data_IF_042257001446
#
_entry.id   IF_042257001446
#
_cell.length_a   1.000
_cell.length_b   1.000
_cell.length_c   1.000
_cell.angle_alpha   90.00
_cell.angle_beta   90.00
_cell.angle_gamma   90.00
#
_symmetry.space_group_name_H-M   'P 1'
#
loop_
_entity.id
_entity.type
_entity.pdbx_description
1 polymer ?
#
# COMPACT_ATOMS: atom_id res chain seq x y z
N UNK A 1 45.36 -0.06 35.63
CA UNK A 1 44.37 0.24 36.57
C UNK A 1 43.32 0.70 35.08
N UNK A 2 42.54 -0.34 34.82
CA UNK A 2 41.23 -0.71 34.85
C UNK A 2 40.16 0.51 35.06
N UNK A 3 39.12 0.99 33.90
CA UNK A 3 38.28 0.45 34.26
C UNK A 3 37.22 0.46 32.52
N UNK A 4 36.75 -0.91 32.01
CA UNK A 4 35.36 -0.36 30.78
C UNK A 4 34.39 0.15 31.54
N UNK A 5 33.02 0.00 30.61
CA UNK A 5 31.94 0.17 30.61
C UNK A 5 31.50 0.99 29.20
N UNK A 6 31.09 0.62 28.18
CA UNK A 6 29.67 -0.29 27.79
C UNK A 6 28.60 0.70 28.26
N UNK A 7 28.20 1.97 26.56
CA UNK A 7 26.60 1.95 26.45
C UNK A 7 26.55 1.75 24.49
N UNK A 8 25.86 0.72 24.72
CA UNK A 8 24.78 0.88 24.31
C UNK A 8 23.97 0.35 22.86
N UNK A 9 24.10 -0.68 22.66
CA UNK A 9 23.16 -1.10 21.39
C UNK A 9 21.81 -0.28 21.34
N UNK A 10 22.00 0.72 20.52
CA UNK A 10 20.98 1.27 20.22
C UNK A 10 20.39 1.61 18.26
N UNK A 11 20.68 1.14 17.70
CA UNK A 11 20.82 1.49 16.15
C UNK A 11 21.10 0.78 15.18
N UNK A 12 20.74 -0.73 15.78
CA UNK A 12 20.09 -1.68 15.01
C UNK A 12 18.67 -1.67 14.02
N UNK A 13 17.66 -1.35 14.45
CA UNK A 13 16.15 -1.70 13.43
C UNK A 13 15.94 -0.61 12.75
N UNK A 14 16.42 0.24 12.94
CA UNK A 14 16.23 1.75 11.93
C UNK A 14 16.85 1.40 10.57
N UNK A 15 17.81 0.41 10.33
CA UNK A 15 18.72 0.08 9.36
C UNK A 15 17.99 -1.19 8.47
N UNK A 16 17.52 -2.15 9.57
CA UNK A 16 17.00 -2.92 8.66
C UNK A 16 16.00 -3.20 7.83
N UNK A 17 15.13 -1.56 7.72
CA UNK A 17 14.07 -1.82 6.81
C UNK A 17 14.14 -0.89 5.87
N UNK A 18 15.98 -0.30 5.53
CA UNK A 18 16.12 0.54 4.14
C UNK A 18 17.20 -0.45 3.17
N UNK A 19 17.69 -1.15 3.84
CA UNK A 19 18.51 -2.61 3.83
C UNK A 19 17.87 -3.57 2.94
N UNK A 20 16.48 -4.04 3.65
CA UNK A 20 16.24 -5.18 2.58
C UNK A 20 15.84 -4.71 1.51
N UNK A 21 15.70 -3.39 0.81
CA UNK A 21 15.45 -3.01 -0.65
C UNK A 21 16.62 -2.85 -1.57
N UNK A 22 17.69 -3.45 -1.05
CA UNK A 22 19.03 -3.34 -1.99
C UNK A 22 19.86 -4.70 -2.03
N UNK A 23 19.17 -6.03 -1.82
CA UNK A 23 19.62 -6.92 -2.10
C UNK A 23 18.74 -7.75 -3.36
N UNK A 24 19.37 -7.95 -4.61
CA UNK A 24 18.88 -8.42 -5.22
C UNK A 24 18.15 -9.80 -5.27
N UNK A 25 16.85 -9.92 -4.93
CA UNK A 25 15.87 -11.12 -4.81
C UNK A 25 14.80 -10.30 -6.11
N UNK A 26 15.16 -11.33 -7.05
CA UNK A 26 14.18 -11.66 -8.52
C UNK A 26 12.87 -11.06 -8.15
N UNK A 27 12.25 -10.03 -9.15
CA UNK A 27 11.08 -9.77 -8.93
C UNK A 27 10.01 -10.26 -8.41
N UNK A 28 9.87 -11.56 -8.51
CA UNK A 28 8.82 -12.28 -7.95
C UNK A 28 8.61 -12.58 -6.36
N UNK A 29 10.22 -12.76 -5.88
CA UNK A 29 9.96 -12.71 -3.82
C UNK A 29 9.56 -11.27 -3.83
N UNK A 30 9.91 -10.66 -4.67
CA UNK A 30 9.61 -9.14 -4.04
C UNK A 30 7.75 -8.77 -4.10
N UNK A 31 7.21 -9.42 -5.47
CA UNK A 31 6.16 -9.51 -5.38
C UNK A 31 5.24 -10.07 -4.47
N UNK A 32 5.63 -11.99 -3.70
CA UNK A 32 5.31 -12.20 -2.91
C UNK A 32 5.05 -12.11 -1.53
N UNK A 33 6.24 -11.01 -1.26
CA UNK A 33 6.54 -10.25 0.34
C UNK A 33 5.41 -9.28 0.46
N UNK A 34 5.21 -8.57 -0.77
CA UNK A 34 4.27 -7.49 -1.27
C UNK A 34 2.64 -7.62 -0.65
N UNK A 35 2.34 -8.88 -1.44
CA UNK A 35 1.19 -9.69 -1.35
C UNK A 35 0.80 -10.28 -0.05
N UNK A 36 1.44 -10.77 0.34
CA UNK A 36 1.72 -11.06 2.04
C UNK A 36 1.57 -9.98 3.01
N UNK A 37 2.17 -8.99 2.86
CA UNK A 37 2.20 -7.91 3.47
C UNK A 37 0.43 -7.24 3.01
N UNK A 38 0.30 -7.08 2.00
CA UNK A 38 -1.26 -6.83 1.79
C UNK A 38 -2.36 -7.65 2.48
N UNK A 39 -2.31 -8.85 2.69
CA UNK A 39 -2.69 -9.62 2.49
C UNK A 39 -3.10 -9.78 4.18
N UNK A 40 -2.39 -9.47 5.14
CA UNK A 40 -2.21 -9.06 6.68
C UNK A 40 -2.77 -7.94 6.79
N UNK A 41 -2.48 -6.48 6.02
CA UNK A 41 -2.66 -5.13 6.48
C UNK A 41 -4.42 -4.83 5.87
N UNK A 42 -4.52 -5.24 4.76
CA UNK A 42 -5.77 -5.12 3.70
C UNK A 42 -6.34 -6.31 3.71
N UNK A 43 -6.95 -7.37 3.91
CA UNK A 43 -7.19 -8.59 3.53
C UNK A 43 -8.29 -8.51 2.30
N UNK A 44 -8.29 -9.43 1.76
CA UNK A 44 -9.39 -10.01 0.42
C UNK A 44 -10.57 -11.06 1.04
N UNK A 45 -11.51 -11.13 0.43
CA UNK A 45 -12.68 -12.05 0.56
C UNK A 45 -12.10 -13.15 0.29
N UNK A 46 -11.43 -14.21 0.72
CA UNK A 46 -11.72 -15.06 -0.07
C UNK A 46 -10.21 -15.36 -1.15
N UNK A 47 -9.58 -14.14 -1.55
CA UNK A 47 -8.50 -14.25 -2.46
C UNK A 47 -7.17 -13.83 -1.78
N UNK A 48 -6.09 -13.99 -2.49
CA UNK A 48 -4.58 -13.40 -2.18
C UNK A 48 -4.19 -11.75 -3.26
N UNK A 49 -4.03 -11.21 -2.62
CA UNK A 49 -3.53 -9.68 -3.56
C UNK A 49 -2.13 -10.31 -4.63
N UNK A 50 -1.97 -11.34 -4.65
CA UNK A 50 -0.83 -12.55 -5.77
C UNK A 50 -1.65 -12.65 -6.83
N UNK A 51 -2.89 -12.63 -6.70
CA UNK A 51 -4.27 -13.22 -7.83
C UNK A 51 -4.45 -11.59 -8.78
N UNK A 52 -4.24 -10.52 -7.96
CA UNK A 52 -4.88 -9.31 -8.17
C UNK A 52 -4.40 -8.55 -9.55
N UNK A 53 -5.18 -8.90 -10.93
CA UNK A 53 -4.41 -8.10 -12.11
C UNK A 53 -4.64 -6.46 -12.43
N UNK A 54 -6.12 -6.09 -11.16
CA UNK A 54 -6.78 -4.57 -11.35
C UNK A 54 -7.12 -4.59 -10.33
N UNK A 55 -7.10 -3.34 -9.81
CA UNK A 55 -7.96 -2.46 -8.83
C UNK A 55 -8.86 -1.39 -10.01
N UNK A 56 -10.15 -1.85 -9.28
CA UNK A 56 -10.81 -0.91 -9.58
C UNK A 56 -11.88 0.20 -7.97
N UNK A 57 -12.14 1.07 -8.78
CA UNK A 57 -12.51 2.43 -7.84
C UNK A 57 -13.95 2.51 -8.81
N UNK A 58 -15.38 1.47 -7.86
CA UNK A 58 -16.60 1.60 -8.08
C UNK A 58 -17.24 3.15 -7.22
N UNK A 59 -17.78 3.82 -7.87
CA UNK A 59 -18.27 4.75 -7.28
C UNK A 59 -20.26 4.29 -7.52
N UNK A 60 -20.54 4.09 -6.94
CA UNK A 60 -22.31 3.82 -6.24
C UNK A 60 -22.79 5.13 -5.51
N UNK A 61 -23.48 5.41 -5.89
CA UNK A 61 -24.53 6.40 -4.94
C UNK A 61 -24.58 7.06 -3.86
N UNK A 62 -23.46 6.15 -2.61
CA UNK A 62 -23.47 6.68 -1.24
C UNK A 62 -22.12 6.59 -1.41
N UNK A 63 -21.60 5.84 -1.02
CA UNK A 63 -19.64 5.85 -1.33
C UNK A 63 -18.94 5.05 -2.02
N UNK A 64 -17.74 5.30 -2.57
CA UNK A 64 -16.84 4.46 -3.52
C UNK A 64 -16.12 3.59 -2.96
N UNK A 65 -16.79 2.46 -3.84
CA UNK A 65 -15.63 1.28 -3.17
C UNK A 65 -15.10 0.72 -4.01
N UNK A 66 -13.67 -0.11 -3.09
CA UNK A 66 -12.44 -0.40 -4.05
C UNK A 66 -12.73 -2.07 -4.04
N UNK A 67 -12.44 -2.44 -6.01
CA UNK A 67 -12.69 -3.97 -5.78
C UNK A 67 -10.97 -4.09 -6.62
N UNK A 68 -10.69 -5.69 -5.71
CA UNK A 68 -9.54 -6.24 -6.78
C UNK A 68 -10.46 -7.10 -7.86
N UNK A 69 -9.78 -7.43 -9.08
CA UNK A 69 -10.42 -8.07 -10.03
C UNK A 69 -9.20 -9.30 -9.78
N UNK A 70 -9.63 -10.90 -10.06
CA UNK A 70 -8.55 -11.66 -9.96
C UNK A 70 -8.33 -11.98 -11.59
N UNK A 71 -7.39 -12.72 -11.49
CA UNK A 71 -6.73 -13.16 -12.38
C UNK A 71 -7.93 -14.21 -13.06
N UNK A 72 -8.33 -14.79 -12.47
CA UNK A 72 -9.63 -15.71 -13.31
C UNK A 72 -10.70 -14.44 -13.45
N UNK A 73 -11.02 -13.19 -13.47
CA UNK A 73 -12.19 -12.43 -13.85
C UNK A 73 -12.66 -11.86 -12.51
N UNK A 74 -12.75 -12.93 -11.58
CA UNK A 74 -13.83 -12.96 -10.73
C UNK A 74 -13.34 -11.25 -9.90
N UNK A 75 -14.35 -10.72 -9.45
CA UNK A 75 -14.37 -9.19 -8.47
C UNK A 75 -14.66 -9.82 -7.16
N UNK A 76 -13.50 -9.18 -5.85
CA UNK A 76 -13.53 -9.08 -4.69
C UNK A 76 -13.65 -8.31 -3.88
N UNK A 77 -14.50 -8.58 -3.15
CA UNK A 77 -14.44 -7.65 -2.09
C UNK A 77 -13.02 -6.90 -1.01
N UNK A 78 -13.03 -5.98 -0.42
CA UNK A 78 -11.99 -6.31 0.73
C UNK A 78 -12.62 -7.10 1.83
N UNK A 79 -12.03 -7.63 3.17
CA UNK A 79 -12.89 -8.09 4.13
C UNK A 79 -13.54 -6.79 4.84
N UNK A 80 -12.79 -6.10 4.78
CA UNK A 80 -13.44 -4.83 5.73
C UNK A 80 -13.37 -3.44 4.68
N UNK A 81 -14.52 -3.17 3.82
CA UNK A 81 -14.55 -2.23 2.86
C UNK A 81 -14.27 -0.74 3.38
N UNK A 82 -14.71 -0.75 4.64
CA UNK A 82 -14.39 1.04 5.75
C UNK A 82 -13.55 1.01 5.60
N UNK A 83 -12.12 -0.13 5.45
CA UNK A 83 -10.55 0.37 5.28
C UNK A 83 -9.98 1.56 4.15
N UNK A 84 -11.03 1.36 3.40
CA UNK A 84 -10.70 2.09 1.78
C UNK A 84 -11.27 3.55 2.07
N UNK A 85 -10.29 4.44 1.88
CA UNK A 85 -10.39 6.16 2.40
C UNK A 85 -11.00 6.96 0.94
N UNK A 86 -9.87 6.53 -0.18
CA UNK A 86 -9.93 7.34 -1.28
C UNK A 86 -8.96 6.93 -1.78
N UNK A 87 -8.95 7.44 -3.57
CA UNK A 87 -8.23 7.64 -4.33
C UNK A 87 -7.34 8.80 -5.04
N UNK A 88 -6.12 9.12 -5.83
CA UNK A 88 -5.60 10.06 -6.19
C UNK A 88 -5.85 10.28 -7.23
N UNK A 89 -6.34 9.41 -8.59
CA UNK A 89 -6.72 10.03 -9.84
C UNK A 89 -7.27 8.38 -10.56
N UNK A 90 -7.81 9.19 -11.66
CA UNK A 90 -8.49 7.60 -12.72
C UNK A 90 -7.41 7.05 -13.46
N UNK A 91 -6.51 7.71 -13.33
CA UNK A 91 -5.41 7.05 -14.61
C UNK A 91 -4.57 5.61 -14.22
N UNK A 92 -4.15 5.12 -14.91
CA UNK A 92 -3.44 3.54 -15.42
C UNK A 92 -2.68 3.88 -13.75
N UNK A 93 -2.12 4.58 -13.44
CA UNK A 93 -1.35 4.80 -12.47
C UNK A 93 -2.28 5.76 -11.32
N UNK A 94 -2.47 4.87 -10.38
CA UNK A 94 -2.87 5.59 -8.94
C UNK A 94 -2.70 4.86 -7.74
N UNK A 95 -2.88 6.16 -6.92
CA UNK A 95 -2.46 5.98 -5.58
C UNK A 95 -3.75 5.58 -4.78
N UNK A 96 -4.24 4.50 -3.61
CA UNK A 96 -4.89 3.77 -3.19
C UNK A 96 -4.69 4.06 -2.11
N UNK A 97 -5.45 4.63 -0.74
CA UNK A 97 -5.49 4.79 0.32
C UNK A 97 -6.52 4.42 1.47
N UNK A 98 -5.87 3.30 2.10
CA UNK A 98 -6.15 2.42 3.46
C UNK A 98 -6.07 3.44 4.42
N UNK A 99 -7.05 2.54 5.77
CA UNK A 99 -6.82 3.21 7.11
C UNK A 99 -6.81 1.55 7.78
N UNK A 100 -5.75 1.21 8.41
CA UNK A 100 -5.25 0.04 9.16
C UNK A 100 -4.53 0.99 10.45
N UNK A 101 -5.85 0.65 11.52
CA UNK A 101 -5.41 1.05 13.13
C UNK A 101 -5.25 2.40 12.83
N UNK A 102 -4.08 3.03 13.54
CA UNK A 102 -3.89 4.93 12.95
C UNK A 102 -2.40 5.29 12.04
N UNK A 103 -2.57 3.78 11.00
CA UNK A 103 -2.02 4.22 9.93
C UNK A 103 -2.64 4.31 8.86
N UNK A 104 -2.08 5.10 8.08
CA UNK A 104 -2.63 5.52 6.39
C UNK A 104 -1.93 4.59 5.58
N UNK A 105 -2.33 3.57 5.00
CA UNK A 105 -1.05 3.16 4.11
C UNK A 105 -1.58 3.71 2.09
N UNK A 106 -1.07 4.03 1.59
CA UNK A 106 -0.80 4.58 0.60
C UNK A 106 -0.88 3.27 -0.46
N UNK A 107 -1.26 2.45 -1.37
CA UNK A 107 -0.89 1.72 -2.08
C UNK A 107 -0.89 2.33 -3.31
N UNK A 108 0.34 1.98 -4.38
CA UNK A 108 0.35 2.62 -5.45
C UNK A 108 0.57 1.80 -6.62
N UNK A 109 -0.89 1.88 -6.94
CA UNK A 109 -1.15 0.96 -8.38
C UNK A 109 -0.70 0.88 -9.74
N UNK A 110 -0.18 -0.05 -10.64
CA UNK A 110 -0.24 0.28 -12.06
C UNK A 110 -0.87 -0.84 -12.81
N UNK A 111 -2.04 -0.37 -13.27
CA UNK A 111 -3.34 -1.96 -13.80
C UNK A 111 -2.65 -2.33 -15.24
N UNK A 112 -1.15 -1.75 -15.53
CA UNK A 112 -0.85 -1.99 -16.78
C UNK A 112 0.67 -2.93 -16.30
N UNK A 113 0.49 -3.15 -15.53
CA UNK A 113 1.82 -3.94 -14.79
C UNK A 113 1.34 -5.43 -15.16
N UNK A 114 0.37 -5.83 -14.48
CA UNK A 114 -0.18 -7.14 -15.29
C UNK A 114 -0.24 -7.55 -16.26
N UNK A 115 -0.50 -6.95 -17.19
CA UNK A 115 -0.37 -7.35 -18.85
C UNK A 115 0.60 -7.41 -19.11
N UNK A 116 2.02 -7.14 -18.47
CA UNK A 116 3.44 -7.83 -18.23
C UNK A 116 3.84 -8.82 -17.68
N UNK A 117 3.33 -9.57 -17.15
CA UNK A 117 3.56 -10.53 -16.02
C UNK A 117 4.40 -9.84 -14.75
N UNK A 118 3.36 -8.37 -14.36
CA UNK A 118 4.52 -7.93 -12.85
C UNK A 118 2.92 -7.46 -12.43
N UNK A 119 3.51 -7.81 -11.19
CA UNK A 119 2.33 -7.33 -10.42
C UNK A 119 1.67 -5.96 -10.00
N UNK A 120 0.55 -6.05 -9.96
CA UNK A 120 -0.16 -4.52 -10.28
C UNK A 120 -0.07 -3.50 -8.71
N UNK A 121 0.30 -4.18 -7.86
CA UNK A 121 0.97 -3.29 -6.80
C UNK A 121 2.71 -2.89 -7.11
N UNK A 122 3.14 -1.44 -7.24
CA UNK A 122 4.53 -1.05 -7.64
C UNK A 122 5.05 -0.49 -6.04
N UNK A 123 4.01 -0.18 -5.64
CA UNK A 123 4.58 0.62 -4.57
C UNK A 123 3.52 0.40 -2.97
N UNK A 124 4.42 0.08 -1.76
CA UNK A 124 3.59 0.42 -0.75
C UNK A 124 4.26 1.23 0.52
N UNK A 125 3.18 2.02 0.86
CA UNK A 125 3.84 3.41 1.40
C UNK A 125 3.19 3.27 2.36
N UNK A 126 3.72 3.29 3.60
CA UNK A 126 3.38 3.45 5.01
C UNK A 126 3.42 5.12 5.37
N UNK A 127 2.39 5.23 5.75
CA UNK A 127 2.04 6.67 6.18
C UNK A 127 1.71 6.52 7.90
N UNK A 128 2.86 6.41 8.60
CA UNK A 128 2.67 7.37 10.08
C UNK A 128 1.88 8.43 10.05
N UNK A 129 1.17 8.91 10.43
CA UNK A 129 0.10 9.76 11.02
C UNK A 129 1.17 11.17 10.22
N UNK A 130 0.81 11.68 9.40
CA UNK A 130 1.53 13.11 9.30
C UNK A 130 2.99 13.53 10.10
N UNK A 131 3.57 13.17 8.54
CA UNK A 131 4.91 13.53 9.15
C UNK A 131 5.19 15.61 8.87
N UNK A 132 5.01 15.95 9.91
CA UNK A 132 5.18 17.39 9.75
C UNK A 132 6.78 17.65 8.69
N UNK A 133 6.64 18.56 7.58
CA UNK A 133 7.75 18.87 7.07
C UNK A 133 7.73 18.16 5.27
N UNK A 134 6.67 17.12 4.81
CA UNK A 134 6.88 16.67 3.50
C UNK A 134 6.15 18.17 2.71
N UNK A 135 7.66 18.04 1.64
CA UNK A 135 7.49 19.08 0.47
C UNK A 135 6.55 19.40 -0.51
N UNK A 136 5.77 18.49 -0.82
CA UNK A 136 4.43 17.81 -1.71
C UNK A 136 4.06 17.42 -0.79
N UNK A 137 2.52 17.44 -1.18
CA UNK A 137 1.20 17.06 -0.84
C UNK A 137 0.45 16.42 -2.35
N UNK A 138 -0.34 15.45 -1.73
CA UNK A 138 -1.02 14.26 -2.96
C UNK A 138 -2.27 14.81 -2.40
N UNK A 139 -3.11 14.77 -3.56
CA UNK A 139 -4.84 15.27 -3.67
C UNK A 139 -5.42 13.85 -3.56
N UNK A 140 -6.34 13.34 -3.04
CA UNK A 140 -7.07 11.93 -3.59
C UNK A 140 -8.33 12.53 -3.22
N UNK A 141 -9.52 11.64 -3.75
CA UNK A 141 -10.65 11.77 -3.87
C UNK A 141 -11.39 10.44 -2.76
N UNK A 142 -12.47 10.85 -1.89
CA UNK A 142 -12.64 10.15 -0.66
C UNK A 142 -13.39 9.92 -0.89
N UNK A 143 -13.83 9.18 -0.18
CA UNK A 143 -15.01 7.76 -0.68
C UNK A 143 -16.16 8.49 -0.55
N UNK A 144 -16.36 9.67 0.18
CA UNK A 144 -17.69 10.56 -0.05
C UNK A 144 -17.22 11.77 -0.86
N UNK A 145 -16.72 11.48 -1.43
CA UNK A 145 -16.21 12.40 -2.76
C UNK A 145 -15.41 14.38 -2.17
N UNK A 146 -14.76 13.95 -0.72
CA UNK A 146 -14.29 14.55 0.30
C UNK A 146 -13.29 14.79 -0.53
N UNK A 147 -12.57 16.04 -0.52
CA UNK A 147 -10.56 16.17 -0.97
C UNK A 147 -10.03 16.22 0.45
N UNK A 148 -9.14 15.00 0.60
CA UNK A 148 -8.49 14.75 1.18
C UNK A 148 -6.74 14.92 0.52
N UNK A 149 -6.20 15.41 1.36
CA UNK A 149 -4.70 15.86 1.39
C UNK A 149 -3.99 15.11 2.16
N UNK A 150 -2.73 14.63 1.57
CA UNK A 150 -1.76 13.81 2.67
C UNK A 150 -0.19 14.41 2.28
N UNK A 151 0.54 14.45 3.04
CA UNK A 151 2.16 14.56 2.56
C UNK A 151 2.23 13.10 1.49
N UNK A 152 3.08 13.70 0.87
CA UNK A 152 3.82 12.80 -0.30
C UNK A 152 4.58 11.94 0.33
N UNK A 153 5.35 11.13 0.08
CA UNK A 153 6.77 10.69 0.50
C UNK A 153 7.18 10.85 -0.99
#
# INVERSE_FOLDING_TARGET
MQHTTQERTETQQGILANELCRASQGDAGLLENTAKILDSLIPLQGASHADVVEYRVEIPMRYAECRAILTDGRQVRFKNPRKFLGWSSHAERRSLLFRNNDITLEVEVDNQAAANDRSTVRSINLQAAMRRGADRLKKFIGIDGDLLILPAM
#
